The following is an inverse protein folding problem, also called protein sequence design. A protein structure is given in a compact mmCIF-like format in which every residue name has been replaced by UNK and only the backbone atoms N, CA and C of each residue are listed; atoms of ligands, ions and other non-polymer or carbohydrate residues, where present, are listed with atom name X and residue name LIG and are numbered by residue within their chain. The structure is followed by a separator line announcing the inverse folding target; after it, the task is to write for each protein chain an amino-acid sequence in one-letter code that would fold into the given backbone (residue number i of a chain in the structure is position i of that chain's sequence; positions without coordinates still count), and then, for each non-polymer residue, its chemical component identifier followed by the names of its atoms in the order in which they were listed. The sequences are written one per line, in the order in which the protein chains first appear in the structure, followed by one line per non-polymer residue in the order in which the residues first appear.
data_IF_580609825528
#
_entry.id   IF_580609825528
#
_cell.length_a   1.000
_cell.length_b   1.000
_cell.length_c   1.000
_cell.angle_alpha   90.00
_cell.angle_beta   90.00
_cell.angle_gamma   90.00
#
_symmetry.space_group_name_H-M   'P 1'
#
loop_
_entity.id
_entity.type
_entity.pdbx_description
1 polymer ?
#
# COMPACT_ATOMS: atom_id res chain seq x y z
N UNK A 1 -11.48 24.81 14.57
CA UNK A 1 -10.63 23.45 14.90
C UNK A 1 -11.44 22.15 14.40
N UNK A 2 -10.51 21.52 13.34
CA UNK A 2 -10.73 19.92 12.83
C UNK A 2 -10.66 19.25 13.90
N UNK A 3 -11.41 18.35 14.74
CA UNK A 3 -11.60 17.70 15.68
C UNK A 3 -10.38 16.37 14.78
N UNK A 4 -9.85 15.54 16.17
CA UNK A 4 -8.66 14.28 15.87
C UNK A 4 -9.64 13.70 14.76
N UNK A 5 -10.25 13.83 13.96
CA UNK A 5 -10.81 12.50 13.45
C UNK A 5 -9.80 11.25 13.35
N UNK A 6 -10.87 10.12 14.10
CA UNK A 6 -9.93 8.40 13.96
C UNK A 6 -9.67 8.54 12.66
N UNK A 7 -8.00 8.00 12.11
CA UNK A 7 -7.49 7.61 10.94
C UNK A 7 -7.75 6.34 11.05
N UNK A 8 -8.54 6.49 10.01
CA UNK A 8 -8.77 4.76 9.86
C UNK A 8 -8.17 4.86 8.20
N UNK A 9 -7.67 3.62 7.58
CA UNK A 9 -6.83 2.91 6.52
C UNK A 9 -7.27 2.10 6.03
N UNK A 10 -7.00 1.34 4.75
CA UNK A 10 -7.01 -0.37 4.30
C UNK A 10 -6.45 -0.43 3.35
N UNK A 11 -6.52 -1.73 2.84
CA UNK A 11 -6.04 -2.50 1.64
C UNK A 11 -6.80 -3.13 1.44
N UNK A 12 -7.32 -3.58 -0.10
CA UNK A 12 -8.10 -4.12 -1.05
C UNK A 12 -7.51 -5.36 -0.93
N UNK A 13 -7.90 -6.57 -0.81
CA UNK A 13 -7.39 -7.73 -0.78
C UNK A 13 -8.46 -8.62 -1.43
N UNK A 14 -8.12 -9.57 -2.14
CA UNK A 14 -9.33 -10.91 -2.85
C UNK A 14 -10.55 -11.27 -2.41
N UNK A 15 -11.18 -10.64 -3.01
CA UNK A 15 -12.90 -10.86 -2.58
C UNK A 15 -13.60 -10.05 -1.31
N UNK A 16 -12.63 -8.71 -1.30
CA UNK A 16 -12.35 -8.34 0.12
C UNK A 16 -11.99 -6.84 0.40
N UNK A 17 -11.91 -6.63 1.64
CA UNK A 17 -10.92 -5.25 2.31
C UNK A 17 -10.52 -5.57 3.63
N UNK A 18 -9.10 -5.23 3.68
CA UNK A 18 -8.80 -4.72 5.08
C UNK A 18 -8.80 -3.55 5.85
N UNK A 19 -9.19 -3.07 7.10
CA UNK A 19 -9.37 -1.88 7.26
C UNK A 19 -9.14 -1.92 9.00
N UNK A 20 -7.83 -0.88 9.06
CA UNK A 20 -7.27 -0.21 10.61
C UNK A 20 -7.99 0.68 11.16
N UNK A 21 -8.53 0.55 11.93
CA UNK A 21 -9.44 1.37 12.67
C UNK A 21 -8.47 1.57 14.19
N UNK A 22 -9.00 2.49 15.01
CA UNK A 22 -8.73 2.10 16.42
C UNK A 22 -8.84 1.88 16.85
N UNK A 23 -9.68 0.72 17.07
CA UNK A 23 -9.71 -0.70 17.71
C UNK A 23 -9.24 -1.83 17.90
N UNK A 24 -9.49 -2.01 15.86
CA UNK A 24 -8.93 -3.55 15.08
C UNK A 24 -8.04 -3.29 14.11
N UNK A 25 -7.44 -4.63 13.76
CA UNK A 25 -7.41 -4.86 12.36
C UNK A 25 -8.63 -5.67 11.81
N UNK A 26 -9.10 -5.22 10.78
CA UNK A 26 -10.59 -6.51 10.12
C UNK A 26 -10.29 -6.51 9.00
N UNK A 27 -10.74 -7.75 8.82
CA UNK A 27 -10.84 -8.19 7.14
C UNK A 27 -11.52 -8.81 7.12
N UNK A 28 -12.21 -8.05 5.90
CA UNK A 28 -14.05 -8.92 5.60
C UNK A 28 -13.75 -9.03 4.09
N UNK A 29 -13.89 -10.56 3.73
CA UNK A 29 -14.09 -11.77 2.57
C UNK A 29 -15.41 -11.77 1.92
N UNK A 30 -16.03 -11.81 1.05
CA UNK A 30 -17.06 -12.62 0.54
C UNK A 30 -16.68 -14.06 -0.40
N UNK A 31 -17.05 -14.75 0.61
CA UNK A 31 -17.41 -16.17 -0.09
C UNK A 31 -17.80 -16.50 -1.12
N UNK A 32 -17.57 -17.56 -1.76
CA UNK A 32 -18.04 -18.05 -3.82
C UNK A 32 -19.71 -18.34 -2.83
N UNK A 33 -20.39 -18.60 -1.66
CA UNK A 33 -21.37 -18.31 -1.52
C UNK A 33 -22.47 -17.62 -1.23
N UNK A 34 -21.31 -16.25 -1.17
CA UNK A 34 -21.92 -15.14 -0.89
C UNK A 34 -22.45 -14.54 0.31
N UNK A 35 -22.05 -15.66 0.96
CA UNK A 35 -21.87 -14.92 2.57
C UNK A 35 -20.33 -14.57 3.18
N UNK A 36 -20.40 -13.53 3.73
CA UNK A 36 -19.33 -12.43 4.62
C UNK A 36 -19.06 -12.88 5.44
N UNK A 37 -17.53 -13.43 5.55
CA UNK A 37 -16.75 -13.63 7.29
C UNK A 37 -15.90 -12.60 7.34
N UNK A 38 -15.35 -12.55 8.57
CA UNK A 38 -14.21 -11.37 8.70
C UNK A 38 -13.73 -12.40 9.92
N UNK A 39 -12.31 -10.96 9.80
CA UNK A 39 -11.66 -11.60 10.81
C UNK A 39 -10.92 -10.84 11.52
N UNK A 40 -10.88 -10.50 13.04
CA UNK A 40 -10.73 -9.56 14.00
C UNK A 40 -9.13 -9.62 14.77
N UNK A 41 -8.61 -8.53 14.32
CA UNK A 41 -7.15 -8.45 15.46
C UNK A 41 -7.11 -7.12 16.61
N UNK A 42 -7.30 -7.17 17.87
CA UNK A 42 -7.57 -6.46 18.40
C UNK A 42 -6.23 -5.77 18.29
N UNK A 43 -6.75 -4.19 18.64
CA UNK A 43 -5.53 -3.46 18.31
C UNK A 43 -5.16 -3.19 20.75
N UNK A 44 -3.57 -3.23 20.52
CA UNK A 44 -3.90 -3.13 22.29
C UNK A 44 -3.11 -1.19 22.83
N UNK A 45 -3.48 -0.60 23.52
CA UNK A 45 -3.06 0.66 23.64
C UNK A 45 -1.36 0.85 23.35
N UNK A 46 -0.94 0.04 23.59
CA UNK A 46 0.57 0.05 23.29
C UNK A 46 1.54 0.06 22.27
N UNK A 47 0.32 -0.57 20.96
CA UNK A 47 0.24 -0.33 19.80
C UNK A 47 0.41 0.83 19.05
N UNK A 48 -0.45 1.67 19.93
CA UNK A 48 -0.52 3.17 19.55
C UNK A 48 -0.01 4.27 19.92
N UNK A 49 0.48 3.73 20.70
CA UNK A 49 1.45 4.68 21.40
C UNK A 49 2.71 5.25 20.50
N UNK A 50 3.75 4.34 19.63
CA UNK A 50 4.36 4.04 18.69
C UNK A 50 3.98 5.13 17.36
N UNK A 51 2.82 4.59 16.94
CA UNK A 51 1.90 5.98 15.47
C UNK A 51 1.93 7.08 16.03
N UNK A 52 2.15 7.64 17.12
CA UNK A 52 1.91 8.85 17.68
C UNK A 52 3.52 9.54 17.37
N UNK A 53 4.61 8.91 17.25
CA UNK A 53 5.88 9.04 17.14
C UNK A 53 6.34 9.66 15.69
N UNK A 54 6.77 10.86 15.11
CA UNK A 54 6.75 11.20 13.85
C UNK A 54 8.10 10.12 13.63
N UNK A 55 8.23 10.08 11.95
CA UNK A 55 9.09 9.03 11.26
C UNK A 55 8.66 7.53 11.98
N UNK A 56 8.85 7.46 13.19
CA UNK A 56 8.30 5.49 13.58
C UNK A 56 7.38 5.19 13.15
N UNK A 57 6.25 6.47 13.15
CA UNK A 57 4.87 5.89 12.64
C UNK A 57 4.81 5.38 11.21
N UNK A 58 5.59 5.95 9.98
CA UNK A 58 5.89 5.11 8.51
C UNK A 58 6.51 4.31 8.70
N UNK A 59 7.41 4.10 9.61
CA UNK A 59 7.86 2.65 9.34
C UNK A 59 7.42 1.74 10.02
N UNK A 60 6.30 1.77 11.36
CA UNK A 60 5.36 1.13 10.94
C UNK A 60 4.43 0.71 10.38
N UNK A 61 3.93 1.76 9.47
CA UNK A 61 3.26 1.55 8.84
C UNK A 61 3.55 0.78 7.19
N UNK A 62 4.90 0.88 6.85
CA UNK A 62 5.66 0.07 6.05
C UNK A 62 5.86 -1.27 6.70
N UNK A 63 5.95 -1.70 7.93
CA UNK A 63 5.56 -2.69 8.31
C UNK A 63 4.80 -3.56 8.05
N UNK A 64 3.30 -2.48 8.92
CA UNK A 64 1.89 -3.18 8.34
C UNK A 64 1.23 -3.60 7.64
N UNK A 65 1.89 -2.85 6.32
CA UNK A 65 1.54 -3.31 4.79
C UNK A 65 2.54 -4.39 4.50
N UNK A 66 3.45 -4.56 5.01
CA UNK A 66 4.01 -5.78 4.73
C UNK A 66 3.56 -6.93 5.23
N UNK A 67 3.90 -6.90 6.48
CA UNK A 67 3.73 -8.03 7.33
C UNK A 67 2.49 -8.37 7.69
N UNK A 68 1.45 -7.53 8.03
CA UNK A 68 0.11 -7.57 7.97
C UNK A 68 -0.60 -7.89 6.86
N UNK A 69 -0.01 -6.95 6.17
CA UNK A 69 -0.94 -6.83 5.32
C UNK A 69 -1.04 -8.01 3.66
N UNK A 70 0.58 -8.63 3.95
CA UNK A 70 0.46 -9.85 3.15
C UNK A 70 -0.15 -10.89 3.99
N UNK A 71 -0.12 -11.30 5.28
CA UNK A 71 -0.78 -12.05 6.01
C UNK A 71 -2.48 -11.99 6.03
N UNK A 72 -3.28 -10.62 5.68
CA UNK A 72 -4.40 -10.76 5.76
C UNK A 72 -4.82 -10.94 4.15
N UNK A 73 -4.03 -10.71 3.07
CA UNK A 73 -3.90 -11.04 1.57
C UNK A 73 -4.50 -12.65 1.59
N UNK A 74 -3.48 -13.41 2.15
CA UNK A 74 -3.00 -15.04 2.28
C UNK A 74 -4.56 -15.22 2.64
N UNK A 75 -5.11 -14.85 3.82
CA UNK A 75 -6.45 -15.16 4.68
C UNK A 75 -7.42 -14.72 3.85
N UNK A 76 -7.58 -14.03 3.22
CA UNK A 76 -8.78 -13.54 2.20
C UNK A 76 -8.55 -14.19 0.67
N UNK A 77 -7.76 -14.93 0.33
CA UNK A 77 -7.45 -15.94 -0.61
C UNK A 77 -7.89 -16.98 -0.28
N UNK A 78 -7.77 -17.36 1.19
CA UNK A 78 -8.13 -18.82 1.36
C UNK A 78 -9.31 -18.83 1.58
N UNK A 79 -10.09 -17.51 2.04
CA UNK A 79 -11.57 -17.74 2.44
C UNK A 79 -12.33 -17.67 1.09
N UNK A 80 -11.62 -16.71 -0.16
CA UNK A 80 -12.37 -16.45 -1.64
C UNK A 80 -12.63 -17.71 -2.25
N UNK A 81 -11.30 -18.73 -2.44
CA UNK A 81 -11.14 -20.02 -2.97
C UNK A 81 -11.94 -21.01 -2.68
N UNK A 82 -12.07 -21.73 -3.56
CA UNK A 82 -12.68 -23.10 -3.16
C UNK A 82 -11.11 -23.73 -2.17
N UNK A 83 -12.06 -25.11 -1.15
CA UNK A 83 -11.21 -25.60 -0.46
C UNK A 83 -9.79 -25.87 -1.04
N UNK A 84 -10.08 -27.13 -1.69
CA UNK A 84 -9.19 -27.45 -2.46
C UNK A 84 -7.39 -26.34 -3.07
N UNK A 85 -7.89 -25.26 -3.31
CA UNK A 85 -7.21 -24.55 -3.75
C UNK A 85 -6.18 -23.64 -2.34
N UNK A 86 -6.45 -24.37 -1.05
CA UNK A 86 -6.01 -23.50 -0.18
C UNK A 86 -4.70 -23.27 -0.66
N UNK A 87 -3.59 -22.42 -0.32
CA UNK A 87 -2.09 -22.40 -0.38
C UNK A 87 -1.71 -22.49 1.00
N UNK A 88 -0.43 -23.58 0.94
CA UNK A 88 0.18 -24.17 2.01
C UNK A 88 1.38 -23.21 2.11
N UNK A 89 1.90 -23.31 3.45
CA UNK A 89 2.47 -22.38 3.95
C UNK A 89 4.07 -22.29 3.31
N UNK A 90 4.34 -23.50 2.80
CA UNK A 90 5.61 -23.83 1.68
C UNK A 90 5.31 -22.86 0.55
N UNK A 91 4.21 -23.31 0.00
CA UNK A 91 3.90 -22.60 -1.54
C UNK A 91 3.71 -21.34 -1.54
N UNK A 92 3.39 -20.30 -0.10
CA UNK A 92 3.13 -19.34 0.26
C UNK A 92 4.84 -18.61 0.53
N UNK A 93 5.30 -19.08 1.24
CA UNK A 93 6.90 -19.06 1.51
C UNK A 93 8.11 -18.97 0.01
N UNK A 94 7.74 -19.89 -0.74
CA UNK A 94 8.50 -19.99 -1.88
C UNK A 94 7.65 -19.14 -3.24
N UNK A 95 6.58 -18.30 -2.99
CA UNK A 95 6.28 -17.81 -3.89
C UNK A 95 6.30 -16.13 -2.96
N UNK A 96 6.50 -15.61 -2.18
CA UNK A 96 6.78 -14.65 -1.58
C UNK A 96 7.96 -14.29 -1.93
N UNK A 97 8.82 -14.95 -2.06
CA UNK A 97 10.74 -15.63 -1.72
C UNK A 97 11.39 -14.97 -3.19
N UNK A 98 10.38 -15.87 -4.45
CA UNK A 98 10.33 -15.78 -5.87
C UNK A 98 9.97 -14.35 -6.07
N UNK A 99 9.13 -14.03 -5.73
CA UNK A 99 8.40 -12.16 -5.99
C UNK A 99 9.31 -11.36 -5.67
N UNK A 100 9.94 -11.22 -4.48
CA UNK A 100 10.77 -10.51 -3.82
C UNK A 100 12.53 -10.60 -4.31
N UNK A 101 12.95 -11.92 -4.75
CA UNK A 101 14.11 -11.40 -5.77
C UNK A 101 13.90 -11.22 -7.01
N UNK A 102 12.36 -11.65 -7.95
CA UNK A 102 12.14 -10.84 -9.12
C UNK A 102 12.01 -9.40 -8.91
N UNK A 103 11.36 -9.02 -8.08
CA UNK A 103 11.27 -7.49 -7.51
C UNK A 103 12.63 -6.72 -7.40
N UNK A 104 13.33 -7.44 -7.29
CA UNK A 104 14.83 -6.90 -6.75
C UNK A 104 15.55 -6.78 -8.04
N UNK A 105 15.46 -7.90 -8.60
CA UNK A 105 16.01 -8.08 -10.19
C UNK A 105 15.43 -6.98 -11.07
N UNK A 106 14.41 -7.21 -11.14
CA UNK A 106 13.40 -5.85 -12.00
C UNK A 106 13.43 -4.09 -11.48
N UNK A 107 13.48 -4.30 -10.27
CA UNK A 107 13.44 -2.51 -9.85
C UNK A 107 14.63 -2.49 -9.68
N UNK A 108 16.02 -2.93 -8.89
CA UNK A 108 17.09 -2.71 -8.40
C UNK A 108 18.03 -2.71 -9.41
N UNK A 109 17.93 -4.36 -10.02
CA UNK A 109 19.51 -4.43 -10.82
C UNK A 109 19.65 -4.29 -12.19
N UNK A 110 18.27 -4.28 -13.19
CA UNK A 110 17.92 -3.73 -14.38
C UNK A 110 17.99 -2.35 -14.63
N UNK A 111 17.46 -1.72 -13.59
CA UNK A 111 18.22 0.23 -13.82
C UNK A 111 19.21 0.89 -13.81
N UNK A 112 20.22 -0.04 -12.72
CA UNK A 112 21.86 -0.17 -12.66
C UNK A 112 22.21 -0.37 -13.25
N UNK A 113 21.80 -1.35 -13.76
CA UNK A 113 22.70 -2.30 -14.74
C UNK A 113 22.84 -1.13 -16.11
N UNK A 114 21.59 -0.99 -16.58
CA UNK A 114 21.17 0.16 -17.77
C UNK A 114 22.36 1.13 -17.47
N UNK A 115 21.57 2.11 -16.57
CA UNK A 115 22.22 3.08 -16.11
C UNK A 115 23.82 3.21 -16.58
N UNK A 116 24.60 2.07 -15.65
CA UNK A 116 26.17 2.09 -15.77
C UNK A 116 26.78 1.60 -17.15
N UNK A 117 25.56 0.88 -18.23
CA UNK A 117 26.09 0.52 -19.38
C UNK A 117 26.26 1.93 -20.35
N UNK A 118 25.37 2.79 -19.95
CA UNK A 118 25.41 4.20 -20.56
C UNK A 118 25.76 4.96 -20.14
N UNK A 119 26.32 5.44 -18.72
CA UNK A 119 27.07 6.02 -17.65
C UNK A 119 28.08 5.48 -17.20
N UNK A 120 29.10 5.18 -18.00
CA UNK A 120 30.27 4.28 -16.94
C UNK A 120 30.98 4.80 -15.56
N UNK A 121 31.25 6.40 -15.67
CA UNK A 121 30.93 7.04 -14.74
C UNK A 121 29.45 7.46 -13.76
N UNK A 122 30.03 6.65 -12.12
CA UNK A 122 29.20 6.48 -11.48
C UNK A 122 28.12 8.01 -11.39
N UNK A 123 27.87 8.97 -12.02
CA UNK A 123 27.42 10.81 -11.69
C UNK A 123 25.77 10.32 -11.74
N UNK A 124 25.50 11.82 -11.77
CA UNK A 124 24.00 12.18 -11.39
C UNK A 124 23.36 12.09 -12.54
N UNK A 125 23.99 11.86 -13.62
CA UNK A 125 23.66 11.03 -15.14
C UNK A 125 22.75 9.98 -14.78
N UNK A 126 23.61 9.02 -14.45
CA UNK A 126 23.45 7.80 -14.32
C UNK A 126 22.47 7.43 -13.31
N UNK A 127 22.31 8.16 -12.08
CA UNK A 127 21.07 8.37 -11.03
C UNK A 127 20.22 8.66 -11.47
N UNK A 128 19.86 9.91 -12.36
CA UNK A 128 18.52 10.22 -13.38
C UNK A 128 17.95 9.27 -14.03
N UNK A 129 19.26 8.36 -14.93
CA UNK A 129 18.34 7.27 -15.72
C UNK A 129 17.92 5.89 -15.04
N UNK A 130 18.66 5.83 -13.91
CA UNK A 130 17.93 5.18 -13.28
C UNK A 130 16.35 5.26 -12.65
N UNK A 131 16.54 6.34 -12.12
CA UNK A 131 15.35 7.07 -11.64
C UNK A 131 14.21 7.22 -12.71
N UNK A 132 14.49 7.31 -14.02
CA UNK A 132 13.36 7.76 -15.27
C UNK A 132 13.18 6.23 -15.38
N UNK A 133 14.04 5.17 -15.71
CA UNK A 133 13.91 3.58 -15.67
C UNK A 133 12.93 2.84 -14.80
N UNK A 134 13.54 3.23 -13.42
CA UNK A 134 12.34 2.71 -12.53
C UNK A 134 10.80 3.06 -12.38
N UNK A 135 10.62 4.17 -13.20
CA UNK A 135 9.44 5.21 -12.60
C UNK A 135 8.75 5.12 -14.28
N UNK A 136 8.90 4.58 -15.46
CA UNK A 136 8.86 3.98 -16.30
C UNK A 136 8.50 2.33 -16.28
N UNK A 137 9.08 1.16 -15.79
CA UNK A 137 8.78 0.05 -15.18
C UNK A 137 7.81 0.12 -14.59
N UNK A 138 8.09 1.42 -13.01
CA UNK A 138 6.72 0.51 -11.90
C UNK A 138 5.20 1.70 -13.05
N UNK A 139 5.09 2.21 -13.76
CA UNK A 139 4.07 2.65 -14.05
C UNK A 139 3.66 1.33 -15.15
N UNK A 140 4.70 1.08 -16.36
CA UNK A 140 4.25 0.07 -17.34
C UNK A 140 3.66 -1.12 -16.31
N UNK A 141 4.41 -1.57 -15.26
CA UNK A 141 4.23 -2.68 -14.05
C UNK A 141 2.44 -2.61 -13.92
N UNK A 142 1.94 -1.27 -13.24
CA UNK A 142 0.90 -1.19 -13.06
C UNK A 142 -0.23 -0.76 -13.78
N UNK A 143 0.36 -0.50 -14.78
CA UNK A 143 -0.50 0.02 -16.39
C UNK A 143 -0.51 -2.01 -17.12
N UNK A 144 0.01 -2.70 -17.02
CA UNK A 144 0.35 -3.82 -17.69
C UNK A 144 -1.22 -5.16 -16.54
N UNK A 145 -1.01 -4.97 -15.40
CA UNK A 145 -1.10 -5.88 -14.37
C UNK A 145 -2.93 -5.12 -14.34
N UNK A 146 -2.99 -3.90 -14.57
CA UNK A 146 -4.68 -3.24 -14.71
C UNK A 146 -5.60 -4.43 -15.58
N UNK A 147 -5.21 -4.92 -16.61
CA UNK A 147 -5.56 -5.55 -17.61
C UNK A 147 -6.44 -7.06 -17.35
N UNK A 148 -5.31 -7.64 -15.92
CA UNK A 148 -6.02 -8.96 -15.36
C UNK A 148 -7.42 -8.63 -14.83
N UNK A 149 -8.31 -9.54 -15.46
CA UNK A 149 -9.22 -9.76 -14.54
C UNK A 149 -9.71 -9.63 -12.95
N UNK A 150 -8.39 -10.97 -12.55
CA UNK A 150 -8.12 -10.77 -11.04
C UNK A 150 -8.04 -9.14 -10.09
N UNK A 151 -7.32 -8.23 -10.99
CA UNK A 151 -6.45 -7.56 -10.80
C UNK A 151 -7.77 -6.62 -10.24
N UNK A 152 -8.03 -6.73 -11.61
CA UNK A 152 -9.40 -5.54 -11.73
C UNK A 152 -10.48 -5.42 -10.93
N UNK A 153 -10.93 -6.87 -10.52
CA UNK A 153 -11.25 -7.13 -9.12
C UNK A 153 -11.05 -6.17 -7.82
N UNK A 154 -9.84 -6.95 -7.51
CA UNK A 154 -9.10 -5.94 -6.55
C UNK A 154 -9.06 -4.93 -6.78
N UNK A 155 -9.05 -3.78 -7.80
CA UNK A 155 -8.99 -2.65 -7.87
C UNK A 155 -10.40 -1.75 -7.82
N UNK A 156 -11.43 -2.81 -7.47
CA UNK A 156 -12.73 -2.66 -7.46
C UNK A 156 -13.05 -2.45 -6.03
N UNK A 157 -12.44 -3.44 -5.17
CA UNK A 157 -12.35 -3.21 -4.05
C UNK A 157 -11.68 -2.20 -3.37
N UNK A 158 -10.52 -1.57 -4.01
CA UNK A 158 -9.70 -0.69 -3.39
C UNK A 158 -10.81 0.18 -3.79
N UNK A 159 -11.53 0.68 -4.78
CA UNK A 159 -12.46 1.39 -4.91
C UNK A 159 -13.27 1.52 -3.84
N UNK A 160 -13.90 0.34 -3.32
CA UNK A 160 -15.04 0.39 -2.10
C UNK A 160 -14.38 0.89 -0.90
N UNK A 161 -13.28 0.52 -0.74
CA UNK A 161 -12.09 0.77 1.06
C UNK A 161 -12.06 2.65 0.60
N UNK A 162 -11.74 3.23 -0.49
CA UNK A 162 -11.91 4.48 -0.21
C UNK A 162 -13.00 5.17 -0.12
N UNK A 163 -14.35 4.72 -1.02
CA UNK A 163 -15.69 5.32 -0.86
C UNK A 163 -16.28 5.00 0.96
N UNK A 164 -16.01 3.61 1.11
CA UNK A 164 -16.36 3.49 2.40
C UNK A 164 -15.75 4.26 3.74
N UNK A 165 -14.43 5.06 3.59
CA UNK A 165 -13.57 5.30 4.29
C UNK A 165 -13.69 6.98 4.01
N UNK A 166 -14.57 7.13 2.85
CA UNK A 166 -14.57 8.79 2.57
C UNK A 166 -16.08 8.94 3.32
N UNK A 167 -17.15 7.98 3.63
CA UNK A 167 -18.46 8.21 3.78
C UNK A 167 -18.33 8.11 5.52
N UNK A 168 -17.55 7.58 5.93
CA UNK A 168 -16.81 7.41 7.34
C UNK A 168 -16.51 9.19 7.60
N UNK A 169 -15.73 9.71 6.76
CA UNK A 169 -14.81 10.84 7.19
C UNK A 169 -16.11 12.08 7.01
N UNK A 170 -17.35 11.48 6.37
CA UNK A 170 -18.02 12.86 6.00
C UNK A 170 -18.74 12.74 7.17
N UNK A 171 -18.73 11.29 7.79
CA UNK A 171 -19.72 11.52 9.32
C UNK A 171 -21.16 11.05 8.86
N UNK A 172 -21.48 10.18 8.06
CA UNK A 172 -22.94 9.71 7.37
C UNK A 172 -22.82 8.17 7.77
N UNK A 173 -23.81 7.81 7.61
CA UNK A 173 -24.43 6.45 8.14
C UNK A 173 -23.68 5.22 7.55
N UNK A 174 -22.83 4.44 8.21
CA UNK A 174 -22.04 3.41 7.14
C UNK A 174 -23.04 2.76 6.43
N UNK A 175 -23.39 3.27 5.26
CA UNK A 175 -23.79 2.45 4.15
C UNK A 175 -23.87 2.44 3.28
N UNK A 176 -23.60 1.25 2.21
CA UNK A 176 -23.47 1.05 0.55
C UNK A 176 -24.13 2.08 -0.38
N UNK A 177 -25.28 2.64 0.19
CA UNK A 177 -26.04 3.62 -0.64
C UNK A 177 -25.22 4.81 -0.26
N UNK A 178 -24.77 4.87 0.82
CA UNK A 178 -24.11 6.20 1.15
C UNK A 178 -22.49 6.10 1.23
N UNK A 179 -22.12 5.05 1.03
CA UNK A 179 -20.72 5.03 0.19
C UNK A 179 -20.92 5.00 -1.33
N UNK A 180 -21.69 4.68 -1.76
CA UNK A 180 -21.65 4.63 -3.49
C UNK A 180 -21.84 5.68 -4.13
N UNK A 181 -22.02 7.12 -3.26
CA UNK A 181 -22.18 8.28 -3.85
C UNK A 181 -20.82 9.11 -3.66
N UNK A 182 -19.64 8.48 -2.64
CA UNK A 182 -18.73 8.78 -2.70
C UNK A 182 -17.92 8.78 -3.52
N UNK A 183 -16.50 9.73 -3.18
CA UNK A 183 -15.64 9.82 -4.32
C UNK A 183 -14.66 8.34 -4.42
N UNK A 184 -13.92 7.49 -5.12
CA UNK A 184 -13.01 6.75 -4.83
C UNK A 184 -11.89 6.96 -5.16
N UNK A 185 -11.27 8.37 -5.22
CA UNK A 185 -9.67 9.24 -5.14
C UNK A 185 -9.86 9.54 -3.57
N UNK A 186 -8.74 9.10 -2.44
CA UNK A 186 -8.64 9.32 -1.70
C UNK A 186 -6.85 9.67 -1.72
N UNK A 187 -6.77 10.45 -0.45
CA UNK A 187 -5.34 11.37 -0.53
C UNK A 187 -4.19 11.00 0.05
N UNK A 188 -4.82 9.60 1.31
CA UNK A 188 -4.00 9.19 1.53
C UNK A 188 -4.05 7.60 1.65
N UNK A 189 -4.04 7.62 0.40
CA UNK A 189 -3.77 5.82 -0.11
C UNK A 189 -2.41 5.14 -0.39
N UNK A 190 -2.34 4.32 -0.07
CA UNK A 190 -0.95 3.10 0.10
C UNK A 190 -0.36 3.23 -1.50
N UNK A 191 -1.14 3.58 -2.66
CA UNK A 191 -0.71 3.59 -3.86
C UNK A 191 -0.02 5.21 -4.03
N UNK A 192 -0.74 5.85 -3.44
CA UNK A 192 -0.07 7.44 -3.44
C UNK A 192 1.22 7.64 -2.84
N UNK A 193 1.14 6.54 -1.62
CA UNK A 193 2.39 6.33 -0.83
C UNK A 193 3.61 5.68 -1.38
N UNK A 194 3.31 4.97 -2.62
CA UNK A 194 4.26 3.79 -2.99
C UNK A 194 5.15 5.17 -4.05
N UNK A 195 4.59 6.02 -4.45
CA UNK A 195 5.14 6.62 -5.61
C UNK A 195 5.69 7.59 -5.10
N UNK A 196 5.47 8.16 -3.66
CA UNK A 196 6.09 9.24 -3.14
C UNK A 196 7.39 8.82 -2.61
N UNK A 197 7.20 7.15 -2.15
CA UNK A 197 8.52 6.74 -1.41
C UNK A 197 9.41 6.35 -2.64
N UNK A 198 8.59 6.05 -4.11
CA UNK A 198 9.91 6.27 -5.10
C UNK A 198 10.40 7.66 -5.46
N UNK A 199 9.87 8.56 -4.94
CA UNK A 199 10.38 9.96 -6.15
C UNK A 199 11.56 10.32 -4.26
N UNK A 200 11.20 10.28 -3.05
CA UNK A 200 12.13 10.39 -2.02
C UNK A 200 12.88 9.51 -2.04
N UNK A 201 12.98 8.10 -2.33
CA UNK A 201 14.18 7.08 -2.36
C UNK A 201 14.98 7.79 -3.58
N UNK A 202 14.64 8.19 -4.62
CA UNK A 202 15.73 8.97 -5.75
C UNK A 202 16.21 9.95 -5.18
N UNK A 203 15.48 10.80 -4.53
CA UNK A 203 16.55 11.99 -3.85
C UNK A 203 17.59 11.62 -2.56
N UNK A 204 17.02 10.55 -1.95
CA UNK A 204 17.99 9.88 -1.05
C UNK A 204 19.13 9.23 -1.38
N UNK A 205 18.82 8.68 -1.96
CA UNK A 205 19.81 7.43 -2.29
C UNK A 205 20.99 8.24 -3.76
N UNK A 206 20.55 9.28 -4.28
CA UNK A 206 21.27 9.85 -5.16
C UNK A 206 22.36 11.10 -4.14
N UNK A 207 21.46 11.43 -3.06
CA UNK A 207 22.54 12.20 -1.62
C UNK A 207 23.74 11.25 -1.51
N UNK A 208 22.74 10.11 -0.61
CA UNK A 208 24.16 8.87 -0.69
C UNK A 208 25.02 8.60 -1.26
N UNK A 209 24.75 8.52 -2.55
CA UNK A 209 26.32 7.78 -3.76
C UNK A 209 26.75 9.17 -4.02
N UNK A 210 26.47 11.02 -3.51
CA UNK A 210 27.16 11.82 -3.81
C UNK A 210 28.32 11.96 -2.44
N UNK A 211 27.78 11.46 -1.09
CA UNK A 211 28.45 11.39 0.02
C UNK A 211 29.24 10.40 -0.49
N UNK A 212 29.13 9.41 -0.46
CA UNK A 212 29.63 8.18 -0.28
C UNK A 212 30.08 7.39 -1.66
N UNK A 213 31.48 7.51 -1.80
CA UNK A 213 32.11 7.32 -3.12
C UNK A 213 31.47 5.59 -3.79
N UNK A 214 31.07 5.41 -4.60
CA UNK A 214 30.48 4.39 -5.22
C UNK A 214 31.37 3.87 -5.63
N UNK A 215 31.14 2.13 -5.21
CA UNK A 215 32.67 1.34 -5.63
C UNK A 215 32.65 1.27 -6.90
N UNK A 216 34.22 1.03 -8.06
CA UNK A 216 33.99 0.61 -9.20
C UNK A 216 33.52 -1.00 -9.66
N UNK A 217 34.09 -1.68 -8.60
CA UNK A 217 33.65 -3.34 -9.68
C UNK A 217 32.30 -3.06 -9.21
N UNK A 218 31.98 -4.56 -10.01
CA UNK A 218 30.80 -4.80 -10.04
C UNK A 218 29.50 -5.36 -8.80
N UNK A 219 30.73 -6.73 -8.71
CA UNK A 219 29.96 -6.90 -7.21
C UNK A 219 29.95 -6.01 -6.21
N UNK A 220 30.96 -5.05 -5.89
CA UNK A 220 30.90 -4.19 -5.03
C UNK A 220 30.42 -3.10 -4.70
N UNK A 221 29.80 -3.04 -6.02
CA UNK A 221 29.01 -1.70 -6.22
C UNK A 221 27.20 -2.42 -5.98
N UNK A 222 27.21 -3.87 -6.33
CA UNK A 222 25.47 -4.31 -5.71
C UNK A 222 25.78 -4.43 -4.55
N UNK A 223 26.55 -4.82 -3.82
CA UNK A 223 26.72 -4.76 -2.36
C UNK A 223 26.28 -3.44 -1.64
N UNK A 224 27.16 -2.51 -2.08
CA UNK A 224 27.19 -1.56 -1.48
C UNK A 224 26.00 -0.66 -1.94
N UNK A 225 24.96 -1.03 -3.13
CA UNK A 225 23.90 -0.26 -3.45
C UNK A 225 22.65 -1.25 -2.09
N UNK A 226 22.85 -2.87 -2.32
CA UNK A 226 21.66 -3.44 -1.67
C UNK A 226 21.98 -2.53 0.27
N UNK A 227 23.04 -2.72 0.50
CA UNK A 227 23.01 -1.97 2.36
C UNK A 227 22.87 -0.97 1.94
N UNK A 228 22.76 -0.29 1.57
CA UNK A 228 22.68 1.41 1.74
C UNK A 228 21.14 1.79 1.75
N UNK A 229 20.32 0.62 0.49
CA UNK A 229 19.07 0.68 0.29
C UNK A 229 18.52 0.46 1.54
N UNK A 230 18.82 -0.94 1.81
CA UNK A 230 18.29 -1.63 3.05
C UNK A 230 18.45 -0.47 4.43
N UNK A 231 19.67 0.06 4.47
CA UNK A 231 20.00 0.77 5.74
C UNK A 231 18.86 2.23 5.73
N UNK A 232 18.70 2.64 4.46
CA UNK A 232 18.24 3.88 4.47
C UNK A 232 16.51 3.77 4.24
N UNK A 233 15.83 2.35 3.71
CA UNK A 233 14.69 2.00 3.61
C UNK A 233 13.51 2.76 4.67
N UNK A 234 14.03 2.85 6.16
CA UNK A 234 13.01 3.13 7.36
C UNK A 234 13.29 4.42 7.33
N UNK A 235 14.36 5.19 7.13
CA UNK A 235 14.16 6.72 7.30
C UNK A 235 13.61 7.07 5.33
N UNK A 236 13.38 6.58 4.54
CA UNK A 236 12.51 6.85 3.14
C UNK A 236 11.19 6.76 3.48
N UNK A 237 10.66 5.73 4.27
CA UNK A 237 9.74 5.00 4.54
C UNK A 237 8.60 6.46 5.51
N UNK A 238 9.67 6.68 6.27
CA UNK A 238 9.25 7.79 7.54
C UNK A 238 9.18 9.07 6.79
N UNK A 239 10.16 9.51 5.92
CA UNK A 239 9.89 11.02 5.66
C UNK A 239 9.00 11.07 4.36
N UNK A 240 8.39 9.62 3.67
CA UNK A 240 7.35 9.74 2.63
C UNK A 240 6.10 9.81 3.46
N UNK A 241 5.75 9.24 4.44
CA UNK A 241 4.67 9.10 5.11
C UNK A 241 4.11 10.41 6.17
N UNK A 242 5.36 11.01 6.35
CA UNK A 242 5.08 12.35 7.02
C UNK A 242 5.05 13.07 5.97
N UNK A 243 5.54 13.35 5.14
CA UNK A 243 5.36 13.75 3.50
C UNK A 243 3.49 13.74 3.20
N UNK A 244 3.47 12.69 3.20
CA UNK A 244 2.38 12.24 2.70
C UNK A 244 1.20 12.72 3.84
N UNK A 245 1.27 12.45 4.99
CA UNK A 245 0.02 13.37 6.17
C UNK A 245 0.34 14.29 5.92
N UNK A 246 0.92 15.36 5.91
CA UNK A 246 1.44 16.38 5.99
C UNK A 246 0.52 17.34 4.86
N UNK A 247 0.67 16.24 3.89
CA UNK A 247 -0.19 17.03 2.16
C UNK A 247 -1.93 16.62 2.15
N UNK A 248 -1.89 15.72 2.70
CA UNK A 248 -3.70 15.27 2.68
C UNK A 248 -4.39 16.00 4.17
N UNK A 249 -3.47 16.78 5.12
CA UNK A 249 -4.62 17.77 5.80
C UNK A 249 -4.09 19.26 5.31
N UNK A 250 -3.30 19.13 4.39
CA UNK A 250 -3.15 20.63 3.59
C UNK A 250 -3.63 20.71 2.06
N UNK A 251 -4.66 19.73 1.74
CA UNK A 251 -4.82 19.72 0.89
C UNK A 251 -5.68 21.34 -0.29
N UNK A 252 -5.40 22.11 0.51
CA UNK A 252 -5.91 23.95 0.16
C UNK A 252 -4.79 24.16 0.34
N UNK A 253 -3.68 23.96 0.07
CA UNK A 253 -2.35 24.45 0.17
C UNK A 253 -1.94 24.45 -1.64
N UNK A 254 -1.46 24.97 -2.19
CA UNK A 254 -1.08 24.54 -3.70
C UNK A 254 -0.13 23.71 -3.67
N UNK A 255 1.18 23.53 -2.77
CA UNK A 255 2.35 23.22 -2.66
C UNK A 255 1.79 21.36 -2.09
N UNK A 256 1.32 21.32 -1.20
CA UNK A 256 0.61 20.36 -0.62
C UNK A 256 0.04 19.17 -2.06
N UNK A 257 -1.05 20.41 -2.63
CA UNK A 257 -2.11 19.49 -3.49
C UNK A 257 -1.08 19.64 -4.87
N UNK A 258 -0.13 19.91 -5.38
CA UNK A 258 1.11 19.24 -6.86
C UNK A 258 1.78 18.36 -6.00
N UNK A 259 2.13 18.01 -4.34
CA UNK A 259 2.55 16.63 -4.10
C UNK A 259 2.02 15.41 -4.15
N UNK A 260 -0.23 15.96 -3.85
CA UNK A 260 -0.96 14.69 -3.87
C UNK A 260 -1.36 14.50 -5.51
N UNK A 261 -1.19 15.48 -6.50
CA UNK A 261 -1.72 15.28 -7.42
C UNK A 261 -1.70 14.05 -8.12
N UNK A 262 -0.25 13.42 -8.35
CA UNK A 262 0.58 12.51 -9.25
C UNK A 262 -0.19 11.13 -8.13
N UNK A 263 -0.01 10.65 -7.29
CA UNK A 263 -0.37 9.93 -6.86
C UNK A 263 -1.96 9.86 -6.55
N UNK A 264 -2.80 10.50 -6.82
CA UNK A 264 -4.05 10.55 -6.92
C UNK A 264 -4.85 10.57 -8.81
N UNK A 265 -3.27 10.64 -9.60
CA UNK A 265 -3.63 10.28 -10.95
C UNK A 265 -3.50 8.26 -10.95
N UNK A 266 -2.53 8.61 -10.05
CA UNK A 266 -2.46 6.79 -10.49
C UNK A 266 -3.51 5.77 -9.90
N UNK A 267 -4.50 6.36 -9.17
CA UNK A 267 -5.64 5.49 -8.82
C UNK A 267 -6.52 6.18 -9.24
N UNK A 268 -6.87 6.39 -10.65
CA UNK A 268 -7.16 6.53 -11.74
C UNK A 268 -7.02 5.09 -12.23
N UNK A 269 -6.14 4.45 -12.28
CA UNK A 269 -5.52 2.97 -12.73
C UNK A 269 -5.80 2.06 -12.34
N UNK A 270 -5.72 2.07 -10.26
CA UNK A 270 -5.65 1.65 -9.38
C UNK A 270 -6.68 1.05 -8.39
N UNK A 271 -7.75 1.73 -9.03
CA UNK A 271 -8.82 1.44 -8.92
C UNK A 271 -10.28 1.86 -9.27
N UNK A 272 -11.21 1.16 -9.23
CA UNK A 272 -12.26 1.40 -10.46
C UNK A 272 -13.72 1.17 -9.55
N UNK A 273 -15.02 1.42 -10.00
CA UNK A 273 -15.92 1.69 -9.26
C UNK A 273 -16.57 0.29 -8.78
N UNK A 274 -16.81 0.43 -7.67
CA UNK A 274 -17.29 -0.93 -6.76
C UNK A 274 -19.00 -1.29 -7.06
N UNK A 275 -19.29 -2.55 -7.31
CA UNK A 275 -20.42 -2.46 -7.10
C UNK A 275 -21.09 -2.45 -5.36
N UNK A 276 -22.59 -2.89 -5.17
CA UNK A 276 -23.42 -2.56 -3.80
C UNK A 276 -22.46 -3.36 -2.79
N UNK A 277 -22.54 -5.19 -3.64
CA UNK A 277 -22.28 -6.08 -3.10
C UNK A 277 -20.62 -5.76 -2.31
N UNK A 278 -19.65 -5.02 -3.00
CA UNK A 278 -18.20 -4.53 -2.73
C UNK A 278 -17.98 -3.68 -1.44
N UNK A 279 -19.44 -2.77 -1.94
CA UNK A 279 -19.62 -1.68 -0.67
C UNK A 279 -19.71 -2.72 0.60
N UNK A 280 -20.97 -3.57 0.64
CA UNK A 280 -20.97 -3.98 1.70
C UNK A 280 -20.10 -4.86 2.80
N UNK A 281 -19.05 -5.37 1.64
CA UNK A 281 -17.81 -5.97 2.61
C UNK A 281 -17.06 -4.73 3.19
N UNK A 282 -16.45 -3.83 1.87
CA UNK A 282 -15.75 -2.57 2.94
C UNK A 282 -16.16 -2.26 3.96
N UNK A 283 -17.68 -1.70 4.37
CA UNK A 283 -18.23 -1.70 5.34
C UNK A 283 -18.51 -2.43 6.35
N UNK A 284 -18.82 -3.71 6.14
CA UNK A 284 -18.45 -4.71 7.41
C UNK A 284 -17.16 -4.44 7.55
N UNK A 285 -16.03 -4.44 6.92
CA UNK A 285 -14.43 -4.50 7.86
C UNK A 285 -14.28 -3.01 8.37
N UNK A 286 -14.63 -1.98 7.99
CA UNK A 286 -14.83 -0.74 8.65
C UNK A 286 -15.60 -0.54 9.56
N UNK A 287 -16.58 -1.37 10.19
CA UNK A 287 -17.49 -1.25 11.34
C UNK A 287 -16.94 -2.27 12.15
N UNK A 288 -16.29 -3.45 11.99
CA UNK A 288 -15.44 -4.62 12.90
C UNK A 288 -14.37 -3.73 13.17
N UNK A 289 -13.35 -2.91 12.63
CA UNK A 289 -12.26 -1.81 12.95
C UNK A 289 -12.26 -0.48 13.42
N UNK A 290 -14.13 -0.25 13.73
CA UNK A 290 -14.21 0.73 14.35
C UNK A 290 -14.46 0.02 15.87
N UNK A 291 -15.09 -1.40 15.81
CA UNK A 291 -15.50 -1.91 16.94
C UNK A 291 -17.03 -1.78 16.96
N UNK A 292 -17.68 -1.60 16.27
CA UNK A 292 -19.17 -2.06 15.91
C UNK A 292 -19.38 -3.25 15.43
N UNK A 293 -20.58 -3.45 16.04
CA UNK A 293 -20.89 -5.11 15.74
C UNK A 293 -21.88 -5.07 14.37
N UNK A 294 -21.57 -6.33 13.79
CA UNK A 294 -21.53 -6.52 12.26
C UNK A 294 -22.55 -7.68 12.06
N UNK A 295 -23.93 -7.86 12.73
CA UNK A 295 -24.76 -8.58 12.44
C UNK A 295 -25.24 -9.80 11.19
N UNK A 296 -24.73 -9.10 9.98
CA UNK A 296 -24.85 -9.80 8.65
C UNK A 296 -23.55 -10.23 8.36
N UNK A 297 -22.55 -10.56 8.97
CA UNK A 297 -21.21 -11.06 9.35
C UNK A 297 -20.73 -12.13 10.37
N UNK A 298 -20.04 -13.30 10.11
CA UNK A 298 -19.64 -14.23 11.24
C UNK A 298 -18.26 -14.13 10.80
N UNK A 299 -17.47 -14.11 12.35
CA UNK A 299 -16.41 -14.15 12.63
C UNK A 299 -15.44 -15.72 12.52
N UNK A 300 -14.22 -15.25 11.79
CA UNK A 300 -13.47 -16.89 11.63
C UNK A 300 -12.53 -16.60 12.54
N UNK A 301 -11.70 -17.30 13.26
CA UNK A 301 -10.74 -17.21 14.10
C UNK A 301 -9.70 -18.06 13.57
N UNK A 302 -8.36 -17.75 13.23
CA UNK A 302 -7.45 -18.32 12.56
C UNK A 302 -6.25 -18.79 14.03
#
# INVERSE_FOLDING_TARGET
MRDKKITVGGQAVVEGVMMRGPKAIATAVRKQDGSIVYKKIALTEKSNRWLKVPFVRGVIALYDAMVVGTKELIFASNQAGHEEEKLTDKQVGFTVMTSVLLGIAVFMWLPSAIGGFFFKDSGLKANIVEAIIKLVLFLGYIYGISFLKDIQRVFEYHGAEHKSIMNYEMEKELSPKNAKVCTRFHPRCGTSFLLLVMFISILVFSTVDLFFKVPTGHFSMIIYKLVTRVLFVPFVAGLSYEIQRWTSYHLDNVFAKMIAVPGMWLQKITTREPDESQLEVAIVALNVALGNEVPNATEVFE
#
